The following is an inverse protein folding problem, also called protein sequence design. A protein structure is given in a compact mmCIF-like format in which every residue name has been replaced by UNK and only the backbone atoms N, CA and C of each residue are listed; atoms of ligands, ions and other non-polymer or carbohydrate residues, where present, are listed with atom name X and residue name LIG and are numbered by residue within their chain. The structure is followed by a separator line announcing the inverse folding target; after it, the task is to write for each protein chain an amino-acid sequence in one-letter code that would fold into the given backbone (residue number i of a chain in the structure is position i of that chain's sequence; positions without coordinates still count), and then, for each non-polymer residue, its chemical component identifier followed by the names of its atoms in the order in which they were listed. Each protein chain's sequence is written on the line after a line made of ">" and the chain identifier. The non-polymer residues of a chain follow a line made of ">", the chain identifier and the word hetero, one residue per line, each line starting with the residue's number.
data_IF_375978995213
#
_entry.id   IF_375978995213
#
_cell.length_a   1.000
_cell.length_b   1.000
_cell.length_c   1.000
_cell.angle_alpha   90.00
_cell.angle_beta   90.00
_cell.angle_gamma   90.00
#
_symmetry.space_group_name_H-M   'P 1'
#
loop_
_entity.id
_entity.type
_entity.pdbx_description
1 polymer ?
#
# COMPACT_ATOMS: atom_id res chain seq x y z
N UNK A 1 -18.18 44.97 28.41
CA UNK A 1 -18.32 43.85 29.81
C UNK A 1 -19.36 43.98 29.97
N UNK A 2 -20.81 42.77 29.89
CA UNK A 2 -22.23 42.81 30.99
C UNK A 2 -21.54 41.87 31.97
N UNK A 3 -22.61 42.28 33.24
CA UNK A 3 -22.59 41.55 34.62
C UNK A 3 -21.56 40.24 34.65
N UNK A 4 -21.46 39.08 33.82
CA UNK A 4 -20.80 37.95 33.64
C UNK A 4 -19.60 38.06 32.78
N UNK A 5 -18.98 37.77 32.85
CA UNK A 5 -17.65 37.13 32.45
C UNK A 5 -17.19 36.93 30.51
N UNK A 6 -16.49 36.87 30.08
CA UNK A 6 -16.74 36.30 28.82
C UNK A 6 -16.66 34.96 28.67
N UNK A 7 -17.53 34.68 27.26
CA UNK A 7 -18.56 33.31 27.48
C UNK A 7 -19.25 32.63 28.32
N UNK A 8 -20.00 33.67 28.88
CA UNK A 8 -21.34 33.66 29.99
C UNK A 8 -22.44 34.07 29.33
N UNK A 9 -23.48 33.94 29.61
CA UNK A 9 -24.99 34.29 29.33
C UNK A 9 -25.64 34.81 31.22
N UNK A 10 -25.73 35.87 31.05
CA UNK A 10 -26.25 36.12 32.47
C UNK A 10 -28.23 36.17 32.49
N UNK A 11 -28.61 35.45 33.15
CA UNK A 11 -30.05 34.93 33.30
C UNK A 11 -30.76 35.86 34.72
N UNK A 12 -31.63 36.89 34.32
CA UNK A 12 -31.95 37.47 35.90
C UNK A 12 -33.31 36.43 36.27
N UNK A 13 -33.01 37.08 37.76
CA UNK A 13 -33.59 36.00 39.05
C UNK A 13 -34.40 36.97 39.28
N UNK A 14 -35.80 36.81 40.35
CA UNK A 14 -36.28 37.48 40.92
C UNK A 14 -35.34 37.94 41.95
N UNK A 15 -34.75 39.07 42.20
CA UNK A 15 -33.80 40.03 43.33
C UNK A 15 -32.31 39.73 42.75
N UNK A 16 -32.22 38.73 41.60
CA UNK A 16 -31.22 38.40 41.45
C UNK A 16 -30.60 37.83 40.02
N UNK A 17 -29.30 37.55 39.85
CA UNK A 17 -29.14 36.98 38.48
C UNK A 17 -28.13 35.88 38.43
N UNK A 18 -28.13 34.75 37.25
CA UNK A 18 -27.40 33.83 37.52
C UNK A 18 -26.80 33.93 35.72
N UNK A 19 -25.10 33.56 36.29
CA UNK A 19 -24.17 33.29 34.95
C UNK A 19 -24.19 31.82 34.96
N UNK A 20 -24.13 31.50 33.66
CA UNK A 20 -24.02 30.22 32.96
C UNK A 20 -23.06 30.12 31.70
N UNK A 21 -22.08 29.28 31.70
CA UNK A 21 -20.88 29.33 30.59
C UNK A 21 -21.85 29.46 29.20
N UNK A 22 -21.50 29.81 28.02
CA UNK A 22 -22.18 29.08 27.02
C UNK A 22 -21.62 27.43 26.63
N UNK A 23 -22.49 26.78 25.59
CA UNK A 23 -22.19 25.94 25.25
C UNK A 23 -20.82 25.32 24.76
N UNK A 24 -19.91 24.07 25.56
CA UNK A 24 -18.51 24.25 24.89
C UNK A 24 -17.73 24.95 26.19
N UNK A 25 -17.98 25.60 27.59
CA UNK A 25 -17.46 26.09 27.99
C UNK A 25 -18.39 25.57 29.59
N UNK A 26 -17.04 25.25 30.73
CA UNK A 26 -17.19 25.05 31.67
C UNK A 26 -16.99 26.27 33.23
N UNK A 27 -17.28 26.09 34.33
CA UNK A 27 -16.59 26.78 35.40
C UNK A 27 -15.22 26.99 36.22
N UNK A 28 -14.15 27.46 35.51
CA UNK A 28 -13.15 27.11 36.63
C UNK A 28 -12.53 27.40 37.71
N UNK A 29 -11.89 27.26 38.01
CA UNK A 29 -11.37 27.26 39.41
C UNK A 29 -11.70 28.77 39.99
N UNK A 30 -11.41 29.54 39.50
CA UNK A 30 -11.64 30.71 39.73
C UNK A 30 -13.24 31.46 39.08
N UNK A 31 -14.14 30.79 39.14
CA UNK A 31 -15.44 30.89 38.71
C UNK A 31 -15.36 31.68 37.26
N UNK A 32 -14.30 31.84 36.51
CA UNK A 32 -14.24 32.16 34.92
C UNK A 32 -15.32 30.57 33.89
N UNK A 33 -15.64 31.22 33.20
CA UNK A 33 -15.73 29.99 31.77
C UNK A 33 -14.36 29.72 31.09
N UNK A 34 -13.87 28.73 31.56
CA UNK A 34 -12.78 28.17 30.81
C UNK A 34 -13.01 27.21 29.64
N UNK A 35 -12.40 27.22 28.49
CA UNK A 35 -13.05 26.34 27.17
C UNK A 35 -12.87 24.65 27.85
N UNK A 36 -13.56 24.06 27.61
CA UNK A 36 -13.76 22.45 28.08
C UNK A 36 -12.84 22.11 26.80
N UNK A 37 -11.96 20.98 26.88
CA UNK A 37 -10.99 20.23 26.01
C UNK A 37 -11.70 18.88 26.30
N UNK A 38 -12.91 18.76 24.62
CA UNK A 38 -13.26 17.74 24.51
C UNK A 38 -12.50 16.50 24.19
N UNK A 39 -11.04 16.56 23.30
CA UNK A 39 -10.63 15.86 23.28
C UNK A 39 -10.03 14.81 24.16
N UNK A 40 -9.83 15.40 25.64
CA UNK A 40 -9.30 14.39 26.51
C UNK A 40 -10.41 13.02 26.49
N UNK A 41 -11.68 12.91 26.14
CA UNK A 41 -12.89 11.97 26.06
C UNK A 41 -12.11 11.23 24.58
N UNK A 42 -11.39 11.37 23.99
CA UNK A 42 -11.22 11.02 22.28
C UNK A 42 -12.40 10.28 21.59
N UNK A 43 -13.51 11.95 21.36
CA UNK A 43 -14.51 11.61 20.90
C UNK A 43 -14.54 11.69 19.22
N UNK A 44 -13.29 11.21 18.84
CA UNK A 44 -13.13 10.89 17.23
C UNK A 44 -13.02 9.60 16.99
N UNK A 45 -12.73 9.39 15.75
CA UNK A 45 -12.82 8.05 15.17
C UNK A 45 -11.24 7.83 15.58
N UNK A 46 -11.00 6.16 15.74
CA UNK A 46 -9.45 6.16 15.97
C UNK A 46 -8.39 6.33 14.60
N UNK A 47 -8.99 6.98 13.88
CA UNK A 47 -7.84 6.98 12.71
C UNK A 47 -8.39 8.67 12.24
N UNK A 48 -8.79 9.35 13.50
CA UNK A 48 -9.07 10.84 13.33
C UNK A 48 -7.75 11.36 14.86
N UNK A 49 -7.51 12.29 14.12
CA UNK A 49 -7.05 13.57 15.06
C UNK A 49 -7.98 14.38 15.55
N UNK A 50 -8.06 14.60 16.81
CA UNK A 50 -9.07 15.60 17.74
C UNK A 50 -8.17 16.94 17.46
N UNK A 51 -8.61 17.84 17.55
CA UNK A 51 -8.44 19.50 17.93
C UNK A 51 -9.15 20.11 18.58
N UNK A 52 -9.15 20.95 20.16
CA UNK A 52 -9.81 21.30 20.87
C UNK A 52 -10.29 22.68 20.44
N UNK A 53 -10.98 23.62 20.00
CA UNK A 53 -11.82 24.65 19.23
C UNK A 53 -12.34 25.46 20.53
N UNK A 54 -12.06 26.58 20.74
CA UNK A 54 -13.08 27.77 21.53
C UNK A 54 -14.19 27.21 21.31
N UNK A 55 -15.26 26.79 22.31
CA UNK A 55 -16.48 26.21 22.58
C UNK A 55 -17.06 25.09 21.58
N UNK A 56 -15.84 24.51 21.23
CA UNK A 56 -16.22 23.11 20.64
C UNK A 56 -14.80 22.48 20.29
N UNK A 57 -14.90 21.21 19.58
CA UNK A 57 -13.50 20.66 18.74
C UNK A 57 -13.96 20.14 17.23
N UNK A 58 -13.01 20.05 16.68
CA UNK A 58 -12.98 19.54 14.99
C UNK A 58 -12.09 17.76 15.25
N UNK A 59 -12.53 17.11 14.51
CA UNK A 59 -12.32 15.60 14.21
C UNK A 59 -11.92 15.62 12.82
N UNK A 60 -10.65 15.00 12.58
CA UNK A 60 -10.52 15.07 11.00
C UNK A 60 -9.61 13.48 10.89
N UNK A 61 -9.76 13.45 9.92
CA UNK A 61 -8.97 11.57 9.70
C UNK A 61 -7.55 12.18 9.31
N UNK A 62 -6.77 11.29 9.46
CA UNK A 62 -5.74 10.88 9.05
C UNK A 62 -5.41 10.39 7.76
N UNK A 63 -4.06 11.00 7.07
CA UNK A 63 -3.51 11.15 6.13
C UNK A 63 -3.77 9.25 5.84
N UNK A 64 -4.67 9.27 4.74
CA UNK A 64 -4.83 7.66 3.91
C UNK A 64 -6.57 7.78 4.21
N UNK A 65 -6.93 7.88 5.06
CA UNK A 65 -7.99 8.27 5.42
C UNK A 65 -9.36 9.07 4.98
N UNK A 66 -10.49 8.65 4.81
CA UNK A 66 -11.77 9.94 4.04
C UNK A 66 -12.71 9.61 5.21
N UNK A 67 -13.62 10.50 5.46
CA UNK A 67 -14.89 10.81 6.65
C UNK A 67 -14.77 12.09 6.96
N UNK A 68 -15.72 12.51 7.62
CA UNK A 68 -16.41 13.05 8.97
C UNK A 68 -15.31 13.25 9.76
N UNK A 69 -14.31 12.37 10.52
CA UNK A 69 -13.54 12.39 11.49
C UNK A 69 -14.24 11.69 12.75
N UNK A 70 -15.48 11.15 12.77
CA UNK A 70 -15.89 10.48 13.88
C UNK A 70 -16.05 9.22 13.13
N UNK A 71 -16.14 8.86 11.85
CA UNK A 71 -15.95 7.91 10.77
C UNK A 71 -15.37 7.99 10.05
N UNK A 72 -13.78 6.86 9.76
CA UNK A 72 -13.01 7.13 8.61
C UNK A 72 -12.76 5.70 8.51
N UNK A 73 -12.95 5.66 6.74
CA UNK A 73 -12.67 4.52 5.60
C UNK A 73 -11.05 4.78 5.53
N UNK A 74 -10.64 3.65 5.45
CA UNK A 74 -9.43 3.10 4.23
C UNK A 74 -9.70 4.58 2.92
N UNK A 75 -8.61 5.01 2.22
CA UNK A 75 -8.55 5.50 1.07
C UNK A 75 -8.05 4.11 0.14
N UNK A 76 -8.67 3.55 -1.11
CA UNK A 76 -8.11 2.77 -1.73
C UNK A 76 -6.99 3.41 -3.12
N UNK A 77 -6.08 3.78 -2.80
CA UNK A 77 -5.51 4.79 -3.90
C UNK A 77 -4.78 3.82 -5.12
N UNK A 78 -5.22 2.21 -4.77
CA UNK A 78 -5.19 1.66 -5.94
C UNK A 78 -6.68 1.75 -7.14
N UNK A 79 -7.39 2.36 -6.57
CA UNK A 79 -8.56 2.44 -7.15
C UNK A 79 -8.30 3.66 -8.64
N UNK A 80 -7.41 4.61 -8.20
CA UNK A 80 -7.03 5.56 -8.69
C UNK A 80 -5.95 5.06 -9.95
N UNK A 81 -6.11 5.95 -11.52
CA UNK A 81 -5.11 4.91 -12.28
C UNK A 81 -3.88 5.17 -11.95
N UNK A 82 -2.91 4.70 -12.69
CA UNK A 82 -1.22 5.15 -12.52
C UNK A 82 -0.93 5.64 -10.76
N UNK A 83 -0.94 4.87 -10.17
CA UNK A 83 0.14 5.16 -8.47
C UNK A 83 1.10 4.88 -8.72
N UNK A 84 1.00 3.34 -9.58
CA UNK A 84 2.77 2.87 -9.74
C UNK A 84 2.97 2.70 -11.22
N UNK A 85 4.37 2.58 -11.26
CA UNK A 85 4.64 2.05 -12.41
C UNK A 85 4.88 1.41 -13.39
N UNK A 86 4.87 1.62 -14.43
CA UNK A 86 4.88 0.47 -15.48
C UNK A 86 5.39 -1.10 -14.90
N UNK A 87 5.01 -2.14 -15.25
CA UNK A 87 4.99 -3.29 -14.86
C UNK A 87 5.17 -3.20 -13.34
N UNK A 88 4.50 -2.77 -12.47
CA UNK A 88 3.79 -3.23 -11.00
C UNK A 88 2.71 -3.15 -10.97
N UNK A 89 2.68 -3.49 -9.34
CA UNK A 89 1.16 -3.77 -9.07
C UNK A 89 0.97 -3.37 -7.73
N UNK A 90 -0.38 -2.36 -8.22
CA UNK A 90 -0.64 -1.61 -6.62
C UNK A 90 -1.40 -2.28 -5.70
N UNK A 91 -0.78 -2.39 -4.76
CA UNK A 91 -1.10 -2.97 -3.20
C UNK A 91 -1.56 -2.24 -2.46
N UNK A 92 -3.40 -2.34 -1.88
CA UNK A 92 -3.79 -1.28 -1.05
C UNK A 92 -3.55 -1.72 0.37
N UNK A 93 -3.07 -0.93 1.43
CA UNK A 93 -2.82 -1.04 2.72
C UNK A 93 -3.34 -0.26 3.43
N UNK A 94 -3.96 -0.61 4.93
CA UNK A 94 -4.38 0.49 5.99
C UNK A 94 -3.59 2.03 5.87
N UNK A 95 -4.39 2.74 5.39
CA UNK A 95 -3.40 4.32 5.51
C UNK A 95 -2.08 4.72 4.35
N UNK A 96 -2.79 3.97 3.48
CA UNK A 96 -1.35 3.89 2.59
C UNK A 96 -1.46 2.82 1.48
N UNK A 97 -0.24 2.67 0.41
CA UNK A 97 -0.16 1.93 -0.07
C UNK A 97 1.05 1.79 -0.63
N UNK A 98 1.29 0.48 -1.49
CA UNK A 98 2.54 -0.07 -2.17
C UNK A 98 2.67 -0.59 -3.30
N UNK A 99 3.48 -0.46 -3.84
CA UNK A 99 3.62 -0.66 -5.31
C UNK A 99 4.65 -1.76 -5.10
N UNK A 100 4.66 -3.09 -6.07
CA UNK A 100 5.71 -4.32 -5.96
C UNK A 100 5.50 -4.36 -7.52
N UNK A 101 6.85 -4.57 -8.22
CA UNK A 101 7.14 -5.00 -9.19
C UNK A 101 6.36 -6.02 -9.45
N UNK A 102 6.14 -6.49 -10.87
CA UNK A 102 5.45 -7.35 -11.61
C UNK A 102 6.56 -8.47 -11.30
N UNK A 103 6.46 -9.97 -11.66
CA UNK A 103 7.11 -11.26 -11.68
C UNK A 103 8.28 -11.03 -13.02
N UNK A 104 9.57 -11.24 -12.83
CA UNK A 104 10.40 -10.95 -13.65
C UNK A 104 11.00 -9.35 -13.99
N UNK A 105 10.28 -8.81 -12.93
CA UNK A 105 11.05 -7.27 -12.90
C UNK A 105 11.63 -7.03 -11.23
N UNK A 106 12.68 -6.11 -10.96
CA UNK A 106 12.95 -5.73 -9.58
C UNK A 106 13.51 -4.26 -9.77
N UNK A 107 12.87 -3.41 -8.60
CA UNK A 107 13.04 -2.09 -8.49
C UNK A 107 12.00 -1.91 -7.44
N UNK A 108 11.55 -0.56 -7.61
CA UNK A 108 10.75 0.06 -5.88
C UNK A 108 9.22 0.43 -6.42
N UNK A 109 9.18 -0.56 -7.44
CA UNK A 109 7.48 -0.30 -7.74
C UNK A 109 6.96 0.62 -8.39
N UNK A 110 7.79 1.90 -8.58
CA UNK A 110 7.87 3.07 -9.78
C UNK A 110 8.81 2.99 -10.67
N UNK A 111 9.52 2.04 -10.40
CA UNK A 111 10.56 1.80 -11.74
C UNK A 111 10.89 0.82 -11.57
N UNK A 112 10.44 -0.34 -12.78
CA UNK A 112 10.30 -1.51 -12.47
C UNK A 112 11.48 -1.78 -14.06
N UNK A 113 12.26 -2.45 -13.58
CA UNK A 113 13.56 -2.72 -15.10
C UNK A 113 13.46 -4.18 -14.53
N UNK A 114 13.37 -5.04 -15.98
CA UNK A 114 13.73 -6.01 -16.20
C UNK A 114 14.33 -7.19 -15.88
N UNK A 115 14.46 -8.09 -14.95
CA UNK A 115 15.63 -9.09 -14.47
C UNK A 115 16.11 -9.98 -15.71
N UNK A 116 17.96 -9.68 -15.47
CA UNK A 116 18.17 -10.37 -16.78
C UNK A 116 18.58 -11.74 -16.22
N UNK A 117 17.57 -12.93 -16.38
CA UNK A 117 17.88 -14.22 -15.82
C UNK A 117 19.24 -14.71 -16.46
N UNK A 118 19.72 -14.11 -17.74
CA UNK A 118 21.20 -14.81 -18.25
C UNK A 118 22.19 -14.47 -17.76
N UNK A 119 22.35 -13.53 -17.30
CA UNK A 119 23.29 -13.35 -16.20
C UNK A 119 23.71 -14.67 -15.03
N UNK A 120 22.92 -15.01 -14.89
CA UNK A 120 22.68 -16.20 -14.17
C UNK A 120 23.16 -17.86 -15.11
N UNK A 121 24.73 -17.97 -15.05
CA UNK A 121 25.13 -19.44 -15.50
C UNK A 121 24.50 -20.35 -15.61
N UNK A 122 23.76 -21.18 -14.84
CA UNK A 122 22.95 -21.80 -14.17
C UNK A 122 21.48 -22.06 -15.18
N UNK A 123 20.96 -20.26 -15.36
CA UNK A 123 19.58 -20.53 -16.22
C UNK A 123 18.64 -21.59 -16.86
N UNK A 124 20.23 -21.68 -17.91
CA UNK A 124 19.62 -22.47 -19.36
C UNK A 124 20.15 -24.12 -19.11
N UNK A 125 20.83 -24.37 -18.06
CA UNK A 125 22.01 -25.45 -17.74
C UNK A 125 23.02 -25.47 -18.89
N UNK A 126 23.41 -26.58 -19.09
CA UNK A 126 24.57 -27.06 -20.21
C UNK A 126 23.91 -27.69 -21.50
N UNK A 127 24.57 -27.17 -22.37
CA UNK A 127 24.41 -27.29 -23.83
C UNK A 127 22.87 -25.99 -24.33
N UNK A 128 22.48 -24.83 -23.62
CA UNK A 128 21.21 -24.06 -23.46
C UNK A 128 22.08 -22.82 -24.14
N UNK A 129 21.48 -22.25 -24.74
CA UNK A 129 21.85 -20.25 -25.38
C UNK A 129 20.47 -19.83 -24.56
N UNK A 130 20.66 -18.90 -23.58
CA UNK A 130 20.40 -18.41 -22.82
C UNK A 130 19.84 -16.71 -23.69
N UNK A 131 18.70 -16.45 -23.99
CA UNK A 131 18.29 -15.10 -24.25
C UNK A 131 16.93 -13.99 -23.43
N UNK A 132 17.57 -12.89 -23.16
CA UNK A 132 16.49 -12.67 -22.04
C UNK A 132 15.15 -11.99 -22.73
N UNK A 133 14.44 -11.79 -21.97
CA UNK A 133 12.86 -11.16 -22.98
C UNK A 133 12.26 -10.35 -21.76
N UNK A 134 11.07 -9.37 -22.00
CA UNK A 134 10.73 -8.98 -20.73
C UNK A 134 10.18 -9.18 -20.11
N UNK A 135 10.38 -9.55 -18.95
CA UNK A 135 9.66 -10.35 -17.55
C UNK A 135 9.73 -12.20 -17.60
N UNK A 136 11.01 -12.21 -17.97
CA UNK A 136 11.56 -13.19 -18.24
C UNK A 136 12.96 -13.88 -19.56
N UNK A 137 12.90 -14.97 -19.51
CA UNK A 137 13.58 -15.62 -20.81
C UNK A 137 13.59 -16.73 -21.61
N UNK A 138 14.23 -16.95 -22.67
CA UNK A 138 14.21 -17.87 -23.51
C UNK A 138 15.36 -18.54 -23.10
N UNK A 139 15.55 -20.18 -22.97
CA UNK A 139 16.87 -21.06 -23.40
C UNK A 139 16.95 -21.77 -24.44
N UNK A 140 17.26 -21.61 -25.37
CA UNK A 140 17.13 -22.50 -27.31
C UNK A 140 18.46 -23.42 -27.08
N UNK A 141 18.30 -24.56 -26.89
CA UNK A 141 19.36 -25.91 -27.28
C UNK A 141 20.18 -25.75 -28.04
N UNK A 142 21.53 -26.25 -27.95
CA UNK A 142 22.22 -26.88 -29.16
C UNK A 142 21.54 -27.64 -29.74
N UNK A 143 22.32 -27.95 -31.07
CA UNK A 143 21.87 -28.88 -31.88
C UNK A 143 22.21 -30.76 -31.32
N UNK A 144 21.20 -31.36 -31.33
CA UNK A 144 21.24 -32.33 -30.48
C UNK A 144 20.83 -32.57 -29.05
N UNK A 145 19.74 -31.49 -28.68
CA UNK A 145 19.43 -31.63 -27.32
C UNK A 145 17.97 -30.95 -27.49
N UNK A 146 17.30 -31.61 -26.23
CA UNK A 146 15.95 -30.89 -26.36
C UNK A 146 15.81 -29.98 -25.06
N UNK A 147 14.97 -28.81 -25.14
CA UNK A 147 14.06 -28.16 -24.00
C UNK A 147 13.81 -28.66 -23.14
N UNK A 148 13.83 -28.99 -21.86
CA UNK A 148 13.26 -29.65 -20.81
C UNK A 148 12.38 -27.89 -19.98
N UNK A 149 11.22 -28.19 -20.28
CA UNK A 149 10.41 -26.84 -19.77
C UNK A 149 10.27 -26.46 -18.12
N UNK A 150 10.86 -28.03 -17.29
CA UNK A 150 10.29 -27.94 -15.93
C UNK A 150 11.71 -27.24 -15.24
N UNK A 151 12.47 -26.94 -15.55
CA UNK A 151 13.99 -26.94 -15.17
C UNK A 151 14.44 -25.75 -16.39
N UNK A 152 14.18 -25.31 -17.77
CA UNK A 152 14.98 -24.69 -18.53
C UNK A 152 16.20 -25.16 -19.18
N UNK A 153 16.39 -26.53 -18.85
CA UNK A 153 17.53 -27.33 -19.39
C UNK A 153 17.76 -27.95 -20.41
N UNK A 154 18.58 -28.46 -21.30
CA UNK A 154 18.94 -29.08 -22.33
C UNK A 154 19.37 -30.60 -22.04
N UNK A 155 18.42 -30.91 -22.21
CA UNK A 155 18.90 -32.56 -22.35
C UNK A 155 19.22 -33.11 -23.63
N UNK A 156 20.15 -34.34 -23.91
CA UNK A 156 20.29 -35.28 -24.95
C UNK A 156 19.30 -35.49 -25.53
N UNK A 157 19.13 -35.10 -27.22
CA UNK A 157 18.00 -35.44 -27.66
C UNK A 157 18.00 -36.76 -28.47
N UNK A 158 17.86 -38.02 -26.98
CA UNK A 158 18.14 -38.83 -28.07
C UNK A 158 17.45 -39.39 -29.28
N UNK A 159 18.10 -39.34 -30.23
CA UNK A 159 17.76 -39.92 -31.41
C UNK A 159 17.52 -41.07 -32.30
N UNK A 160 17.70 -42.04 -31.24
CA UNK A 160 17.23 -43.53 -31.49
C UNK A 160 15.62 -43.29 -31.21
N UNK A 161 15.26 -42.82 -30.21
CA UNK A 161 13.89 -42.48 -29.88
C UNK A 161 12.96 -41.66 -30.66
N UNK A 162 14.01 -40.60 -31.41
CA UNK A 162 12.91 -39.79 -32.65
C UNK A 162 13.37 -39.88 -33.89
N UNK A 163 14.01 -41.32 -34.18
CA UNK A 163 14.05 -41.74 -35.29
C UNK A 163 14.83 -41.00 -36.79
N UNK A 164 15.68 -39.59 -36.02
CA UNK A 164 16.35 -38.41 -36.33
C UNK A 164 17.78 -39.42 -36.90
N UNK A 165 17.96 -40.13 -36.43
CA UNK A 165 19.14 -40.79 -36.40
C UNK A 165 19.33 -42.73 -37.21
N UNK A 166 20.22 -43.17 -38.02
CA UNK A 166 20.23 -44.38 -38.41
C UNK A 166 21.42 -44.72 -37.15
N UNK A 167 21.57 -45.67 -36.66
CA UNK A 167 22.80 -46.18 -36.28
C UNK A 167 23.73 -46.96 -37.19
N UNK A 168 25.25 -46.57 -37.32
CA UNK A 168 25.88 -47.83 -37.70
C UNK A 168 25.39 -48.99 -38.35
N UNK A 169 25.67 -49.99 -39.14
CA UNK A 169 25.54 -51.35 -39.13
C UNK A 169 26.11 -52.07 -38.13
N UNK A 170 25.24 -52.45 -37.40
CA UNK A 170 25.70 -53.49 -35.74
C UNK A 170 25.36 -52.55 -34.84
N UNK A 171 25.04 -51.48 -34.98
CA UNK A 171 24.51 -50.99 -33.41
C UNK A 171 23.22 -50.85 -33.37
N UNK A 172 22.36 -51.54 -32.48
CA UNK A 172 21.03 -51.32 -31.97
C UNK A 172 21.26 -50.26 -31.09
N UNK A 173 20.22 -49.28 -31.35
CA UNK A 173 19.54 -48.51 -30.26
C UNK A 173 19.45 -49.23 -29.28
#
# INVERSE_FOLDING_TARGET
>A
AGRCGTNAVCANTAGSYTCTCNPGYSKGPTGSCVDEDECKTNPCDNKASCTNLPGSFSCQCNAGYAGNGHTCTDINECTVSQKCGLNANCQNNPGSYSCLCNSGYTGDGQTCNDINECLNSAACGANGVCSNTAGSFVCNCNAGYVLNSADNSCSDANECNTGAHRCPIGVTC
#
